data_IF_882472753567
#
_entry.id   IF_882472753567
#
_cell.length_a   1.000
_cell.length_b   1.000
_cell.length_c   1.000
_cell.angle_alpha   90.00
_cell.angle_beta   90.00
_cell.angle_gamma   90.00
#
_symmetry.space_group_name_H-M   'P 1'
#
loop_
_entity.id
_entity.type
_entity.pdbx_description
1 polymer ?
#
# COMPACT_ATOMS: atom_id res chain seq x y z
N UNK A 1 -7.41 35.02 -9.87
CA UNK A 1 -6.51 35.74 -10.64
C UNK A 1 -6.51 35.11 -12.32
N UNK A 2 -6.67 36.07 -13.38
CA UNK A 2 -7.94 35.10 -14.79
C UNK A 2 -6.20 34.82 -15.11
N UNK A 3 -6.74 33.46 -16.04
CA UNK A 3 -6.05 32.91 -16.86
C UNK A 3 -5.12 33.57 -17.86
N UNK A 4 -5.71 35.07 -18.02
CA UNK A 4 -4.72 35.79 -19.22
C UNK A 4 -3.46 36.11 -18.67
N UNK A 5 -3.04 36.11 -17.29
CA UNK A 5 -2.20 36.93 -16.74
C UNK A 5 -1.21 35.58 -16.92
N UNK A 6 -1.19 34.48 -16.73
CA UNK A 6 -0.60 33.12 -16.94
C UNK A 6 -0.10 32.55 -18.10
N UNK A 7 -0.33 33.10 -19.03
CA UNK A 7 0.03 32.69 -20.45
C UNK A 7 0.33 34.34 -21.27
N UNK A 8 0.99 34.96 -21.09
CA UNK A 8 2.27 35.73 -21.90
C UNK A 8 2.55 35.33 -23.01
N UNK A 9 1.85 35.51 -24.63
CA UNK A 9 2.39 34.75 -25.56
C UNK A 9 3.59 34.63 -25.89
N UNK A 10 3.86 32.82 -25.65
CA UNK A 10 4.88 32.41 -26.28
C UNK A 10 4.82 31.78 -27.09
N UNK A 11 6.00 31.87 -28.60
CA UNK A 11 5.81 30.93 -29.48
C UNK A 11 5.66 29.48 -29.29
N UNK A 12 5.21 28.57 -30.17
CA UNK A 12 4.82 27.23 -30.35
C UNK A 12 6.68 26.46 -29.83
N UNK A 13 6.27 25.99 -28.54
CA UNK A 13 7.12 24.82 -27.92
C UNK A 13 6.47 23.73 -26.89
N UNK A 14 6.92 22.71 -26.84
CA UNK A 14 6.45 21.75 -25.59
C UNK A 14 5.97 22.26 -24.38
N UNK A 15 4.78 22.40 -23.57
CA UNK A 15 4.59 23.11 -22.32
C UNK A 15 5.70 22.93 -21.29
N UNK A 16 6.42 23.83 -20.82
CA UNK A 16 7.07 23.06 -19.99
C UNK A 16 6.92 22.63 -18.40
N UNK A 17 7.44 21.72 -17.79
CA UNK A 17 6.69 21.05 -16.61
C UNK A 17 5.94 22.20 -15.87
N UNK A 18 6.58 22.79 -15.45
CA UNK A 18 5.52 24.29 -14.94
C UNK A 18 4.59 24.91 -15.18
N UNK A 19 4.32 24.89 -16.65
CA UNK A 19 2.79 25.51 -17.50
C UNK A 19 2.03 23.98 -17.39
N UNK A 20 2.64 22.98 -17.32
CA UNK A 20 1.44 21.85 -17.54
C UNK A 20 1.18 21.79 -16.41
N UNK A 21 1.69 21.64 -14.52
CA UNK A 21 1.02 22.07 -13.39
C UNK A 21 -0.17 23.06 -13.22
N UNK A 22 0.66 23.89 -13.66
CA UNK A 22 -0.36 25.06 -13.44
C UNK A 22 -1.78 24.76 -14.63
N UNK A 23 -1.85 24.43 -15.82
CA UNK A 23 -2.83 24.08 -16.64
C UNK A 23 -3.86 23.02 -16.22
N UNK A 24 -3.15 22.44 -15.39
CA UNK A 24 -3.89 21.18 -14.77
C UNK A 24 -4.89 21.27 -13.40
N UNK A 25 -3.95 22.54 -12.90
CA UNK A 25 -5.10 23.16 -11.40
C UNK A 25 -5.92 24.32 -11.83
N UNK A 26 -5.74 24.63 -13.28
CA UNK A 26 -6.80 25.38 -13.65
C UNK A 26 -7.87 24.60 -14.18
N UNK A 27 -7.46 23.38 -14.81
CA UNK A 27 -8.42 22.49 -15.54
C UNK A 27 -9.10 21.69 -14.28
N UNK A 28 -8.64 21.46 -13.48
CA UNK A 28 -9.33 20.62 -12.33
C UNK A 28 -10.09 21.39 -11.98
N UNK A 29 -9.89 23.07 -11.47
CA UNK A 29 -11.21 23.94 -11.37
C UNK A 29 -12.26 23.51 -12.06
N UNK A 30 -12.16 24.32 -13.14
CA UNK A 30 -13.46 24.16 -14.38
C UNK A 30 -13.92 23.34 -14.25
N UNK A 31 -13.57 21.65 -14.48
CA UNK A 31 -13.87 20.65 -14.46
C UNK A 31 -14.98 19.80 -13.05
N UNK A 32 -14.32 20.49 -11.85
CA UNK A 32 -15.54 20.76 -10.50
C UNK A 32 -16.42 21.39 -10.73
N UNK A 33 -16.06 22.54 -11.65
CA UNK A 33 -17.26 23.66 -11.46
C UNK A 33 -18.47 23.37 -12.40
N UNK A 34 -17.61 22.64 -13.87
CA UNK A 34 -18.89 22.10 -14.73
C UNK A 34 -19.56 20.83 -14.29
N UNK A 35 -18.89 19.71 -13.38
CA UNK A 35 -19.43 18.70 -12.13
C UNK A 35 -20.87 19.48 -11.85
N UNK A 36 -20.56 20.27 -11.10
CA UNK A 36 -21.55 20.62 -9.63
C UNK A 36 -22.40 21.64 -10.73
N UNK A 37 -22.43 21.98 -11.64
CA UNK A 37 -23.59 22.60 -12.88
C UNK A 37 -24.22 21.37 -13.43
N UNK A 38 -23.75 21.02 -14.02
CA UNK A 38 -24.68 19.49 -14.57
C UNK A 38 -25.31 19.11 -13.94
N UNK A 39 -25.19 19.29 -12.68
CA UNK A 39 -26.70 18.27 -11.26
C UNK A 39 -26.18 16.84 -11.63
N UNK A 40 -25.21 16.53 -12.31
CA UNK A 40 -25.52 14.84 -12.33
C UNK A 40 -24.23 14.21 -11.07
N UNK A 41 -24.08 13.43 -10.41
CA UNK A 41 -23.89 12.59 -9.47
C UNK A 41 -22.64 11.55 -10.18
N UNK A 42 -21.60 12.43 -11.20
CA UNK A 42 -20.77 11.85 -12.04
C UNK A 42 -19.65 11.18 -10.92
N UNK A 43 -19.29 11.91 -10.32
CA UNK A 43 -18.44 11.48 -9.04
C UNK A 43 -18.79 9.99 -8.44
N UNK A 44 -19.78 9.37 -8.04
CA UNK A 44 -20.07 8.43 -7.96
C UNK A 44 -20.93 7.69 -9.32
N UNK A 45 -20.70 7.90 -10.34
CA UNK A 45 -21.38 7.21 -11.35
C UNK A 45 -19.83 6.26 -12.10
N UNK A 46 -19.78 5.63 -13.18
CA UNK A 46 -18.82 4.68 -13.50
C UNK A 46 -17.54 5.68 -13.92
N UNK A 47 -16.34 5.12 -13.75
CA UNK A 47 -15.37 6.07 -14.13
C UNK A 47 -15.11 6.36 -15.79
N UNK A 48 -15.45 5.17 -16.54
CA UNK A 48 -15.71 5.90 -18.15
C UNK A 48 -16.51 6.91 -18.21
N UNK A 49 -18.03 7.28 -17.51
CA UNK A 49 -19.00 8.12 -17.77
C UNK A 49 -18.10 9.73 -17.31
N UNK A 50 -17.16 9.21 -15.97
CA UNK A 50 -16.66 10.82 -15.77
C UNK A 50 -15.47 11.20 -17.01
N UNK A 51 -14.82 9.83 -17.38
CA UNK A 51 -13.53 9.92 -18.22
C UNK A 51 -13.88 10.55 -19.48
N UNK A 52 -15.45 10.92 -20.44
CA UNK A 52 -15.78 10.92 -21.19
C UNK A 52 -16.06 11.78 -20.82
N UNK A 53 -16.96 12.45 -19.55
CA UNK A 53 -17.16 13.72 -19.34
C UNK A 53 -16.07 14.91 -19.10
N UNK A 54 -14.84 14.41 -18.57
CA UNK A 54 -13.56 15.15 -18.65
C UNK A 54 -12.89 15.02 -19.80
N UNK A 55 -12.64 14.37 -20.66
CA UNK A 55 -12.18 14.46 -22.34
C UNK A 55 -13.15 15.48 -22.72
N UNK A 56 -14.47 15.58 -22.77
CA UNK A 56 -14.94 16.49 -23.80
C UNK A 56 -14.73 18.45 -23.02
N UNK A 57 -14.46 18.57 -21.84
CA UNK A 57 -14.30 19.42 -21.01
C UNK A 57 -13.40 20.18 -20.86
N UNK A 58 -11.89 19.42 -20.92
CA UNK A 58 -10.78 19.36 -21.32
C UNK A 58 -10.55 20.34 -22.70
N UNK A 59 -11.58 19.12 -24.03
CA UNK A 59 -11.38 19.75 -25.24
C UNK A 59 -11.70 21.28 -25.30
N UNK A 60 -13.05 21.04 -24.98
CA UNK A 60 -13.60 22.90 -24.79
C UNK A 60 -12.82 23.74 -24.07
N UNK A 61 -12.42 23.63 -22.95
CA UNK A 61 -11.25 24.72 -22.34
C UNK A 61 -10.09 24.88 -23.00
N UNK A 62 -9.83 23.89 -23.53
CA UNK A 62 -8.26 24.15 -24.54
C UNK A 62 -8.86 24.57 -26.03
N UNK A 63 -10.18 24.72 -26.77
CA UNK A 63 -10.19 25.08 -28.10
C UNK A 63 -10.87 26.53 -27.52
N UNK A 64 -11.66 26.63 -26.55
CA UNK A 64 -11.95 28.38 -26.14
C UNK A 64 -10.45 29.20 -26.00
N UNK A 65 -9.55 29.02 -25.17
CA UNK A 65 -8.42 29.77 -24.74
C UNK A 65 -7.74 29.64 -26.53
N UNK A 66 -7.70 28.94 -27.19
CA UNK A 66 -6.85 28.64 -28.26
C UNK A 66 -5.62 27.89 -27.75
N UNK A 67 -5.45 27.04 -26.92
CA UNK A 67 -4.03 26.55 -26.57
C UNK A 67 -3.38 25.78 -27.35
N UNK A 68 -2.00 26.38 -27.58
CA UNK A 68 -1.19 25.14 -28.41
C UNK A 68 -0.87 23.79 -28.11
N UNK A 69 -2.02 22.75 -27.72
CA UNK A 69 -1.57 21.59 -26.63
C UNK A 69 -1.55 20.45 -27.63
N UNK A 70 -0.98 19.45 -27.85
CA UNK A 70 -0.81 18.57 -28.38
C UNK A 70 -2.13 17.35 -28.17
N UNK A 71 -2.39 16.27 -29.10
CA UNK A 71 -3.89 15.96 -28.59
C UNK A 71 -3.64 14.27 -27.70
N UNK A 72 -2.06 13.97 -27.56
CA UNK A 72 -1.60 12.73 -26.48
C UNK A 72 -1.51 14.33 -24.80
N UNK A 73 -0.97 15.17 -25.10
CA UNK A 73 -1.16 15.86 -24.16
C UNK A 73 -2.41 16.31 -23.13
N UNK A 74 -3.30 16.52 -24.23
CA UNK A 74 -5.01 16.79 -24.07
C UNK A 74 -5.44 15.45 -23.01
N UNK A 75 -5.00 14.37 -23.51
CA UNK A 75 -5.52 12.68 -23.64
C UNK A 75 -4.90 12.79 -22.05
N UNK A 76 -3.85 12.72 -22.11
CA UNK A 76 -2.67 13.09 -20.57
C UNK A 76 -3.22 13.88 -19.58
N UNK A 77 -3.51 14.94 -19.74
CA UNK A 77 -4.47 15.79 -18.70
C UNK A 77 -5.49 15.31 -18.34
N UNK A 78 -6.40 15.00 -19.01
CA UNK A 78 -7.34 14.01 -18.79
C UNK A 78 -7.31 13.33 -18.26
N UNK A 79 -6.90 11.98 -18.43
CA UNK A 79 -6.40 11.07 -17.33
C UNK A 79 -6.02 11.35 -15.97
N UNK A 80 -5.10 12.46 -16.01
CA UNK A 80 -4.43 12.64 -14.52
C UNK A 80 -5.50 13.53 -13.81
N UNK A 81 -6.57 14.17 -14.17
CA UNK A 81 -7.66 14.80 -14.07
C UNK A 81 -8.71 13.51 -13.44
N UNK A 82 -9.53 12.69 -14.24
CA UNK A 82 -9.64 11.76 -13.55
C UNK A 82 -9.25 11.11 -12.76
N UNK A 83 -8.18 10.53 -12.88
CA UNK A 83 -6.85 9.84 -11.45
C UNK A 83 -7.37 11.00 -10.04
N UNK A 84 -7.42 12.34 -10.03
CA UNK A 84 -7.59 12.71 -9.08
C UNK A 84 -8.98 13.08 -8.62
N UNK A 85 -9.71 13.00 -9.55
CA UNK A 85 -11.57 12.69 -8.95
C UNK A 85 -11.87 11.91 -8.42
N UNK A 86 -11.03 10.50 -8.88
CA UNK A 86 -11.94 8.90 -8.93
C UNK A 86 -11.34 8.32 -7.47
N UNK A 87 -9.92 8.46 -8.23
CA UNK A 87 -8.93 7.53 -7.54
C UNK A 87 -8.06 8.37 -6.16
N UNK A 88 -6.92 7.56 -6.12
CA UNK A 88 -5.79 8.50 -5.47
C UNK A 88 -5.34 9.44 -5.36
N UNK A 89 -5.75 10.43 -6.22
CA UNK A 89 -5.06 11.74 -6.76
C UNK A 89 -3.70 11.56 -7.20
N UNK A 90 -2.73 12.25 -6.87
CA UNK A 90 -1.49 11.83 -7.64
C UNK A 90 -0.67 10.90 -7.14
N UNK A 91 -0.96 10.02 -6.33
CA UNK A 91 -0.63 9.05 -5.69
C UNK A 91 -1.42 7.71 -6.51
N UNK A 92 -1.61 7.84 -7.59
CA UNK A 92 -2.35 6.27 -8.28
C UNK A 92 -1.17 6.57 -9.11
N UNK A 93 -0.47 7.17 -9.49
CA UNK A 93 1.24 7.14 -10.93
C UNK A 93 2.07 5.80 -9.82
N UNK A 94 2.04 6.33 -8.44
CA UNK A 94 2.87 6.16 -7.71
C UNK A 94 2.30 4.56 -6.81
N UNK A 95 1.36 4.55 -6.77
CA UNK A 95 0.40 2.81 -6.66
C UNK A 95 0.82 1.61 -7.94
N UNK A 96 0.87 2.03 -8.69
CA UNK A 96 0.88 1.71 -10.11
C UNK A 96 2.39 1.24 -10.34
N UNK A 97 3.17 1.77 -9.77
CA UNK A 97 4.81 1.74 -10.24
C UNK A 97 5.11 0.55 -9.03
N UNK A 98 5.38 -0.37 -10.04
CA UNK A 98 5.78 -1.58 -9.36
C UNK A 98 7.15 -1.66 -7.88
N UNK A 99 7.98 -0.56 -8.90
CA UNK A 99 9.40 -0.15 -8.31
C UNK A 99 9.74 0.45 -7.28
N UNK A 100 8.42 1.32 -6.41
CA UNK A 100 8.03 1.28 -5.38
C UNK A 100 7.43 0.93 -4.44
N UNK A 101 8.25 0.87 -3.32
CA UNK A 101 8.08 0.24 -2.65
C UNK A 101 7.05 0.72 -1.56
N UNK A 102 7.49 1.91 -0.81
CA UNK A 102 6.69 3.11 -0.15
C UNK A 102 6.83 4.53 -0.56
N UNK A 103 5.35 4.90 0.36
CA UNK A 103 4.95 5.82 -0.48
C UNK A 103 5.10 7.38 1.03
N UNK A 104 5.10 8.21 1.07
CA UNK A 104 5.34 9.17 2.54
C UNK A 104 4.94 10.56 2.20
N UNK A 105 3.67 10.73 2.68
CA UNK A 105 3.43 12.13 2.01
C UNK A 105 3.78 12.96 3.59
N UNK A 106 4.31 14.04 3.68
CA UNK A 106 4.63 14.74 4.52
C UNK A 106 4.02 16.28 4.48
N UNK A 107 2.67 16.57 4.68
CA UNK A 107 2.21 17.36 3.60
C UNK A 107 1.85 17.59 2.60
N UNK A 108 1.25 18.67 1.78
CA UNK A 108 0.66 19.00 0.39
C UNK A 108 2.29 18.81 -0.70
N UNK A 109 3.62 19.37 -0.72
CA UNK A 109 4.38 19.58 -1.07
C UNK A 109 5.84 18.61 -0.52
N UNK A 110 5.76 17.85 -0.02
CA UNK A 110 6.85 16.99 0.38
C UNK A 110 6.20 15.45 0.49
N UNK A 111 6.33 14.57 -1.32
CA UNK A 111 5.84 13.74 -1.28
C UNK A 111 7.21 12.63 -1.11
N UNK A 112 7.67 11.47 -0.58
CA UNK A 112 9.39 10.96 -0.57
C UNK A 112 8.64 9.25 -1.05
N UNK A 113 9.81 8.33 -2.02
CA UNK A 113 8.89 7.37 -2.18
C UNK A 113 10.28 6.58 -1.74
N UNK A 114 10.22 5.11 -1.71
CA UNK A 114 11.60 3.80 -1.50
C UNK A 114 11.09 3.23 -2.38
N UNK A 115 12.48 3.20 -3.65
CA UNK A 115 12.98 2.41 -4.56
C UNK A 115 14.12 1.71 -3.75
N UNK A 116 14.54 0.32 -4.15
CA UNK A 116 15.40 -0.71 -3.74
C UNK A 116 15.94 0.35 -2.26
N UNK A 117 14.92 -0.14 -1.42
CA UNK A 117 15.55 0.10 0.07
C UNK A 117 16.24 1.96 0.60
N UNK A 118 16.00 2.66 -0.67
CA UNK A 118 16.51 4.29 -0.85
C UNK A 118 15.53 5.20 -1.17
N UNK A 119 14.97 5.82 0.56
CA UNK A 119 14.25 6.65 0.31
C UNK A 119 14.52 7.97 -0.76
N UNK A 120 13.53 8.93 -1.75
CA UNK A 120 13.84 9.52 -2.85
C UNK A 120 12.90 10.40 -2.89
N UNK A 121 13.03 11.97 -2.53
CA UNK A 121 12.42 13.16 -2.84
C UNK A 121 11.30 12.95 -4.41
N UNK A 122 10.35 12.85 -4.39
CA UNK A 122 9.21 12.70 -5.72
C UNK A 122 8.93 14.60 -5.72
N UNK A 123 8.73 14.36 -7.22
CA UNK A 123 8.22 15.51 -7.97
C UNK A 123 6.85 15.93 -7.82
N UNK A 124 6.29 15.17 -7.53
CA UNK A 124 4.66 14.92 -6.86
C UNK A 124 4.65 15.75 -5.93
N UNK A 125 3.20 16.33 -6.01
CA UNK A 125 2.53 17.47 -5.18
C UNK A 125 1.39 17.53 -4.70
N UNK A 126 0.16 17.74 -3.77
CA UNK A 126 -0.59 18.31 -3.85
C UNK A 126 -1.16 19.26 -3.94
N UNK A 127 -1.89 20.16 -3.94
CA UNK A 127 -2.74 21.52 -4.45
C UNK A 127 -2.65 22.03 -2.87
N UNK A 128 -3.05 21.14 -1.91
CA UNK A 128 -3.04 21.59 -0.78
C UNK A 128 -3.13 20.67 0.55
N UNK A 129 -2.96 21.06 2.09
CA UNK A 129 -3.97 20.21 2.45
C UNK A 129 -5.03 19.61 3.32
N UNK A 130 -5.84 20.16 2.64
CA UNK A 130 -7.31 19.87 2.59
C UNK A 130 -7.03 18.64 1.07
N UNK A 131 -6.33 19.00 0.25
CA UNK A 131 -6.18 17.52 -0.68
C UNK A 131 -5.93 16.75 -0.30
N UNK A 132 -4.59 16.55 0.73
CA UNK A 132 -4.64 15.44 1.45
C UNK A 132 -5.35 14.71 1.97
N UNK A 133 -5.99 15.37 2.82
CA UNK A 133 -6.88 15.25 3.72
C UNK A 133 -8.05 14.37 3.12
N UNK A 134 -8.84 15.16 2.12
CA UNK A 134 -9.53 14.05 1.27
C UNK A 134 -8.99 12.90 0.37
N UNK A 135 -7.65 13.19 -0.20
CA UNK A 135 -7.56 11.37 -0.69
C UNK A 135 -7.61 10.74 0.79
N UNK A 136 -6.89 11.15 1.70
CA UNK A 136 -7.04 9.92 2.68
C UNK A 136 -8.16 9.38 3.27
N UNK A 137 -9.38 10.48 3.12
CA UNK A 137 -10.83 9.64 3.38
C UNK A 137 -11.00 8.82 2.54
N UNK A 138 -10.96 9.41 1.28
CA UNK A 138 -11.05 8.46 0.06
C UNK A 138 -10.40 7.00 -0.26
N UNK A 139 -9.30 6.79 0.61
CA UNK A 139 -8.53 5.59 0.49
C UNK A 139 -9.42 5.24 1.98
N UNK A 140 -9.91 5.93 3.26
CA UNK A 140 -10.19 4.99 4.40
C UNK A 140 -11.56 4.77 4.09
N UNK A 141 -12.35 5.24 3.73
CA UNK A 141 -13.81 5.42 3.69
C UNK A 141 -14.26 4.32 3.39
N UNK A 142 -14.30 3.46 2.51
CA UNK A 142 -14.26 2.07 2.15
C UNK A 142 -13.65 0.95 2.68
N UNK A 143 -12.99 1.41 3.56
CA UNK A 143 -12.98 0.11 4.79
C UNK A 143 -12.85 0.53 6.17
N UNK A 144 -14.43 1.52 6.09
CA UNK A 144 -15.12 2.02 7.41
C UNK A 144 -14.16 2.36 8.15
N UNK A 145 -13.32 3.36 8.02
CA UNK A 145 -12.27 3.58 9.10
C UNK A 145 -12.56 4.90 8.98
N UNK A 146 -12.89 5.81 9.96
CA UNK A 146 -12.73 6.98 10.68
C UNK A 146 -11.47 7.79 10.54
N UNK A 147 -11.05 8.85 10.15
CA UNK A 147 -9.97 10.00 10.41
C UNK A 147 -10.67 11.50 10.34
N UNK A 148 -10.54 11.87 11.91
CA UNK A 148 -11.39 13.40 11.96
C UNK A 148 -10.72 13.82 13.30
N UNK A 149 -11.24 15.03 13.63
CA UNK A 149 -10.13 15.55 15.01
C UNK A 149 -10.79 14.65 16.28
N UNK A 150 -11.67 14.08 15.86
CA UNK A 150 -12.01 13.10 17.53
C UNK A 150 -11.20 11.85 17.53
N UNK A 151 -10.47 11.20 15.86
CA UNK A 151 -10.05 10.48 15.84
C UNK A 151 -8.75 10.86 14.86
N UNK A 152 -7.82 11.15 15.18
CA UNK A 152 -6.73 12.32 14.29
C UNK A 152 -5.39 11.20 13.52
N UNK A 153 -5.47 10.06 13.77
CA UNK A 153 -4.80 8.94 13.43
C UNK A 153 -5.79 7.59 13.18
N UNK A 154 -5.19 7.01 11.77
CA UNK A 154 -5.72 5.49 11.63
C UNK A 154 -4.95 4.78 11.22
N UNK A 155 -4.69 3.13 11.31
CA UNK A 155 -4.08 2.70 10.47
C UNK A 155 -4.93 1.63 9.87
N UNK A 156 -4.74 1.27 8.82
CA UNK A 156 -5.65 0.86 7.81
C UNK A 156 -4.70 -0.48 7.17
N UNK A 157 -5.80 -1.05 6.31
CA UNK A 157 -5.15 -2.27 5.34
C UNK A 157 -5.79 -2.12 4.19
N UNK A 158 -5.36 -1.73 2.74
CA UNK A 158 -5.91 -1.34 1.28
C UNK A 158 -6.39 -3.13 1.26
N UNK A 159 -7.23 -3.36 0.25
CA UNK A 159 -7.90 -4.68 -0.55
C UNK A 159 -6.95 -5.36 -1.49
N UNK A 160 -5.48 -4.52 -1.39
CA UNK A 160 -4.89 -5.38 -2.14
C UNK A 160 -3.38 -5.75 -1.04
N UNK A 161 -3.65 -5.35 0.08
CA UNK A 161 -2.38 -5.66 1.62
C UNK A 161 -1.81 -4.90 1.83
N UNK A 162 -1.74 -3.70 0.92
CA UNK A 162 -0.92 -2.86 1.57
C UNK A 162 -1.35 -1.88 2.50
N UNK A 163 -0.40 -1.62 3.61
CA UNK A 163 -1.04 -0.81 5.04
C UNK A 163 -0.81 0.52 4.49
N UNK A 164 -2.03 1.19 5.20
CA UNK A 164 -1.61 2.74 5.40
C UNK A 164 -1.65 3.27 6.94
N UNK A 165 -1.05 4.28 7.14
CA UNK A 165 -1.00 5.06 8.37
C UNK A 165 -1.66 6.43 7.90
N UNK A 166 -2.05 7.26 8.81
CA UNK A 166 -2.54 8.43 8.23
C UNK A 166 -2.92 8.91 9.47
N UNK A 167 -2.43 10.49 9.32
CA UNK A 167 -1.93 11.37 10.95
C UNK A 167 -2.68 12.80 10.38
N UNK A 168 -3.79 13.37 10.81
CA UNK A 168 -3.62 15.09 10.64
C UNK A 168 -3.61 16.04 11.76
N UNK A 169 -3.96 16.85 11.59
CA UNK A 169 -3.79 18.01 12.42
C UNK A 169 -4.90 17.66 13.39
N UNK A 170 -4.68 18.34 15.14
CA UNK A 170 -3.73 19.21 15.67
C UNK A 170 -2.71 18.31 16.08
N UNK A 171 -2.63 17.29 16.11
CA UNK A 171 -1.81 16.19 16.01
C UNK A 171 -0.66 16.03 15.07
N UNK A 172 -0.30 16.31 13.96
CA UNK A 172 0.22 16.32 13.02
C UNK A 172 0.83 17.91 12.85
N UNK A 173 1.47 18.42 13.38
CA UNK A 173 2.17 19.80 13.56
C UNK A 173 1.94 20.35 12.16
N UNK A 174 2.79 19.65 11.27
CA UNK A 174 3.33 20.40 9.65
C UNK A 174 2.21 20.27 8.64
N UNK A 175 1.04 19.35 9.05
CA UNK A 175 -0.10 19.48 8.18
C UNK A 175 0.00 17.64 8.01
N UNK A 176 -1.33 17.22 7.58
CA UNK A 176 -1.77 16.23 7.17
C UNK A 176 -0.09 14.95 6.34
N UNK A 177 -0.27 14.19 7.53
CA UNK A 177 0.83 13.11 6.99
C UNK A 177 0.20 11.75 6.67
N UNK A 178 0.88 10.80 5.23
CA UNK A 178 0.19 9.56 4.88
C UNK A 178 1.71 8.97 4.17
N UNK A 179 1.43 7.70 5.05
CA UNK A 179 2.35 6.71 4.25
C UNK A 179 1.44 5.28 3.99
N UNK A 180 2.33 4.65 3.25
CA UNK A 180 1.31 4.00 2.39
C UNK A 180 2.31 2.73 2.06
N UNK A 181 2.69 1.14 2.64
CA UNK A 181 3.46 0.98 2.63
C UNK A 181 3.11 -0.52 1.81
N UNK A 182 3.34 -0.64 -0.06
CA UNK A 182 3.07 -1.59 -0.70
C UNK A 182 2.67 -2.68 -0.42
N UNK A 183 2.41 -3.60 -0.52
CA UNK A 183 2.07 -5.08 -0.41
C UNK A 183 2.88 -5.37 -1.64
N UNK A 184 4.00 -6.10 -1.87
CA UNK A 184 4.59 -6.87 -2.74
C UNK A 184 3.78 -7.83 -2.69
N UNK A 185 3.98 -7.97 -4.20
CA UNK A 185 3.06 -9.31 -5.34
C UNK A 185 4.21 -10.52 -5.68
N UNK A 186 5.38 -10.11 -5.97
CA UNK A 186 6.33 -10.73 -6.11
C UNK A 186 7.08 -11.68 -5.48
N UNK A 187 6.94 -12.75 -5.27
CA UNK A 187 7.74 -13.69 -4.44
C UNK A 187 8.59 -14.44 -4.92
N UNK A 188 9.75 -13.77 -4.27
CA UNK A 188 11.60 -14.19 -4.37
C UNK A 188 10.91 -15.63 -4.04
N UNK A 189 11.99 -16.60 -5.20
CA UNK A 189 12.31 -17.85 -4.84
C UNK A 189 13.65 -18.40 -4.47
N UNK A 190 13.56 -19.42 -3.74
CA UNK A 190 15.77 -19.74 -4.05
C UNK A 190 16.52 -19.87 -4.77
N UNK A 191 15.78 -19.79 -5.91
CA UNK A 191 16.53 -19.38 -6.88
C UNK A 191 17.40 -18.10 -6.82
N UNK A 192 16.27 -16.87 -6.76
CA UNK A 192 16.75 -15.71 -6.67
C UNK A 192 17.92 -15.55 -5.96
N UNK A 193 17.50 -16.13 -4.19
CA UNK A 193 18.56 -16.03 -3.32
C UNK A 193 19.72 -16.19 -3.50
N UNK A 194 19.80 -17.55 -4.05
CA UNK A 194 21.07 -17.96 -4.81
C UNK A 194 21.64 -16.85 -5.79
N UNK A 195 20.74 -16.14 -6.94
CA UNK A 195 21.49 -16.17 -7.81
C UNK A 195 21.58 -14.04 -7.13
N UNK A 196 21.13 -13.80 -5.82
CA UNK A 196 21.93 -12.74 -5.36
C UNK A 196 22.84 -12.89 -3.83
N UNK A 197 23.70 -14.25 -4.27
CA UNK A 197 24.57 -14.57 -3.61
C UNK A 197 23.99 -14.82 -2.32
N UNK A 198 22.99 -14.14 -1.73
CA UNK A 198 22.38 -14.74 -0.10
C UNK A 198 22.63 -15.79 0.55
N UNK A 199 22.31 -16.72 -0.58
CA UNK A 199 22.70 -17.56 0.44
C UNK A 199 23.64 -18.58 -0.61
N UNK A 200 24.20 -19.60 -0.53
CA UNK A 200 24.67 -21.09 -1.50
C UNK A 200 24.36 -22.30 -1.39
N UNK A 201 24.44 -22.85 -2.42
CA UNK A 201 23.76 -23.89 -2.40
C UNK A 201 23.56 -24.97 -1.19
N UNK A 202 25.15 -25.29 -0.48
CA UNK A 202 24.72 -25.93 0.71
C UNK A 202 24.12 -25.67 1.94
N UNK A 203 24.14 -24.08 2.32
CA UNK A 203 23.03 -23.43 3.38
C UNK A 203 21.56 -23.85 2.63
N UNK A 204 21.01 -23.76 1.40
CA UNK A 204 20.27 -24.18 0.69
C UNK A 204 19.65 -25.61 0.63
N UNK A 205 20.68 -26.37 0.90
CA UNK A 205 20.39 -27.97 0.78
C UNK A 205 20.13 -28.43 2.42
N UNK A 206 20.97 -27.34 3.47
CA UNK A 206 20.88 -27.80 4.62
C UNK A 206 19.62 -27.42 5.46
N UNK A 207 18.80 -26.17 4.66
CA UNK A 207 17.77 -25.55 5.42
C UNK A 207 15.99 -26.71 4.73
N UNK A 208 16.69 -26.81 2.76
CA UNK A 208 15.22 -27.69 2.65
C UNK A 208 15.67 -29.15 3.44
N UNK A 209 16.77 -29.88 3.84
CA UNK A 209 16.81 -30.80 4.68
C UNK A 209 15.70 -30.60 5.95
N UNK A 210 16.47 -29.42 6.63
CA UNK A 210 15.69 -28.83 7.81
C UNK A 210 14.17 -29.25 7.92
N UNK A 211 13.69 -28.43 6.88
CA UNK A 211 12.43 -27.73 6.53
C UNK A 211 11.62 -29.29 6.23
N UNK A 212 12.34 -30.43 5.60
CA UNK A 212 11.59 -31.83 5.33
C UNK A 212 11.84 -32.54 6.63
N UNK A 213 12.75 -32.66 7.31
CA UNK A 213 12.25 -33.44 8.87
C UNK A 213 12.13 -32.82 9.87
N UNK A 214 10.69 -31.37 9.00
CA UNK A 214 10.29 -31.16 10.22
C UNK A 214 10.95 -30.34 11.61
N UNK A 215 12.02 -29.71 11.57
CA UNK A 215 12.65 -29.16 12.29
C UNK A 215 11.90 -27.87 12.41
N UNK A 216 12.09 -27.38 13.85
CA UNK A 216 11.32 -25.71 14.39
C UNK A 216 12.18 -24.69 13.81
N UNK A 217 12.00 -23.67 13.05
CA UNK A 217 13.15 -23.01 12.60
C UNK A 217 12.54 -21.83 13.11
N UNK A 218 13.38 -20.68 14.04
CA UNK A 218 13.28 -19.25 14.16
C UNK A 218 14.63 -18.53 13.21
N UNK A 219 14.21 -17.46 12.50
CA UNK A 219 14.96 -16.54 12.23
C UNK A 219 14.73 -15.26 12.58
N UNK A 220 16.29 -14.86 12.99
CA UNK A 220 16.31 -13.47 13.57
C UNK A 220 17.19 -12.75 12.92
N UNK A 221 16.77 -11.33 13.08
CA UNK A 221 17.43 -10.37 12.59
C UNK A 221 16.98 -9.17 12.30
N UNK A 222 17.27 -7.98 11.92
CA UNK A 222 16.63 -6.34 12.10
C UNK A 222 15.66 -6.30 11.45
N UNK A 223 14.64 -5.20 11.08
CA UNK A 223 14.35 -4.43 9.93
C UNK A 223 14.76 -4.77 8.98
N UNK A 224 14.23 -5.07 7.64
CA UNK A 224 14.32 -4.83 6.51
C UNK A 224 15.29 -5.60 5.94
N UNK A 225 15.79 -6.96 6.99
CA UNK A 225 16.80 -8.07 6.43
C UNK A 225 16.60 -8.91 5.90
N UNK A 226 14.97 -9.05 5.33
CA UNK A 226 14.39 -9.94 4.64
C UNK A 226 14.49 -10.99 5.24
N UNK A 227 13.64 -11.19 7.10
CA UNK A 227 13.28 -12.57 7.27
C UNK A 227 11.82 -12.96 6.71
N UNK A 228 11.11 -12.25 6.52
CA UNK A 228 9.70 -12.65 5.95
C UNK A 228 10.13 -13.30 4.71
N UNK A 229 10.63 -12.76 4.14
CA UNK A 229 11.17 -13.38 2.78
C UNK A 229 11.99 -14.46 2.87
N UNK A 230 12.78 -14.75 3.28
CA UNK A 230 13.13 -16.27 3.84
C UNK A 230 11.78 -16.86 4.30
N UNK A 231 11.17 -16.49 5.32
CA UNK A 231 10.26 -17.47 6.02
C UNK A 231 9.06 -17.86 4.60
N UNK A 232 9.04 -17.17 3.60
CA UNK A 232 8.04 -17.28 2.48
C UNK A 232 8.73 -18.51 1.24
N UNK A 233 10.20 -17.88 1.38
CA UNK A 233 10.57 -19.43 0.55
C UNK A 233 11.08 -20.25 1.13
N UNK A 234 11.20 -20.77 2.65
CA UNK A 234 10.83 -21.97 3.21
C UNK A 234 9.79 -22.23 2.98
N UNK A 235 8.45 -22.04 3.28
CA UNK A 235 7.38 -22.31 3.44
C UNK A 235 6.73 -23.18 1.96
N UNK A 236 7.41 -22.68 1.14
CA UNK A 236 7.18 -23.44 -0.13
C UNK A 236 7.94 -24.66 -0.41
N UNK A 237 9.06 -24.94 0.56
CA UNK A 237 9.74 -26.20 0.92
C UNK A 237 8.95 -27.26 1.78
N UNK A 238 7.23 -26.76 2.26
CA UNK A 238 6.90 -27.56 2.56
C UNK A 238 5.90 -28.31 2.25
N UNK A 239 5.89 -30.02 2.30
CA UNK A 239 5.04 -30.84 1.43
C UNK A 239 3.54 -30.13 1.72
N UNK A 240 3.01 -30.58 0.30
CA UNK A 240 1.79 -29.96 0.00
C UNK A 240 0.56 -30.31 0.98
N UNK A 241 0.81 -31.86 0.85
CA UNK A 241 -0.03 -31.99 1.95
C UNK A 241 -0.64 -31.70 3.40
N UNK A 242 0.50 -31.19 3.44
CA UNK A 242 0.78 -30.36 5.06
C UNK A 242 -0.19 -29.04 5.14
N UNK A 243 -1.21 -29.48 6.42
CA UNK A 243 -2.14 -28.31 6.84
C UNK A 243 -1.10 -27.14 7.55
N UNK A 244 -1.15 -26.22 6.82
CA UNK A 244 -0.17 -24.82 7.68
C UNK A 244 -1.78 -23.83 8.33
N UNK A 245 -1.36 -23.07 9.26
CA UNK A 245 -1.94 -22.20 10.19
C UNK A 245 -1.38 -20.78 10.02
N UNK A 246 -1.07 -20.08 10.17
CA UNK A 246 -0.47 -18.74 9.90
C UNK A 246 -0.73 -18.05 10.59
N UNK A 247 -0.26 -17.38 11.32
CA UNK A 247 -0.83 -16.12 12.50
C UNK A 247 0.23 -15.20 12.65
N UNK A 248 -0.68 -13.87 12.35
CA UNK A 248 0.19 -12.37 12.10
C UNK A 248 -0.26 -11.20 12.71
N UNK A 249 0.40 -10.31 12.90
CA UNK A 249 0.08 -8.72 13.61
C UNK A 249 -0.91 -8.43 11.91
N UNK A 250 -0.39 -8.27 10.99
CA UNK A 250 -0.84 -8.28 9.98
C UNK A 250 -0.25 -8.85 8.80
N UNK A 251 -1.62 -9.35 8.10
CA UNK A 251 -1.01 -10.59 6.93
C UNK A 251 0.20 -9.74 6.02
N UNK A 252 1.57 -10.50 6.51
CA UNK A 252 2.24 -9.92 5.01
C UNK A 252 2.94 -11.55 4.44
N UNK A 253 2.55 -13.08 4.85
CA UNK A 253 2.84 -13.83 4.55
C UNK A 253 2.44 -14.25 3.24
N UNK A 254 3.27 -14.96 2.39
CA UNK A 254 2.53 -15.29 0.85
C UNK A 254 3.19 -16.50 0.54
N UNK A 255 2.45 -17.63 1.39
CA UNK A 255 2.76 -18.99 1.35
C UNK A 255 2.25 -19.42 -0.08
N UNK A 256 3.29 -20.13 -0.74
CA UNK A 256 2.60 -20.30 -1.85
C UNK A 256 2.30 -22.54 -2.06
N UNK A 257 1.05 -22.41 -0.98
CA UNK A 257 1.03 -23.60 -0.40
C UNK A 257 -0.40 -23.82 -0.52
N UNK A 258 -0.88 -25.27 -1.09
CA UNK A 258 -2.13 -25.08 -1.40
C UNK A 258 -2.86 -25.16 -0.13
N UNK A 259 -2.43 -25.23 1.15
CA UNK A 259 -3.72 -25.88 2.63
C UNK A 259 -2.76 -24.84 3.58
N UNK A 260 -3.16 -23.61 3.69
CA UNK A 260 -3.19 -22.31 4.05
C UNK A 260 -4.38 -21.92 5.01
N UNK A 261 -4.46 -22.00 6.22
CA UNK A 261 -5.31 -21.03 7.00
C UNK A 261 -4.59 -19.80 7.48
N UNK A 262 -5.22 -18.63 7.24
CA UNK A 262 -4.65 -17.43 7.28
C UNK A 262 -5.67 -16.57 8.48
N UNK A 263 -4.88 -16.63 9.81
CA UNK A 263 -5.20 -15.81 10.76
C UNK A 263 -4.63 -14.19 11.35
N UNK A 264 -5.08 -13.08 11.10
CA UNK A 264 -4.65 -11.46 11.54
C UNK A 264 -5.02 -11.79 13.22
N UNK A 265 -3.94 -11.07 13.95
CA UNK A 265 -4.69 -10.39 15.31
C UNK A 265 -5.88 -9.11 14.84
N UNK A 266 -6.47 -9.05 15.67
CA UNK A 266 -7.54 -7.64 15.82
C UNK A 266 -7.13 -7.01 16.98
N UNK A 267 -6.50 -5.31 16.50
CA UNK A 267 -6.06 -4.29 17.81
C UNK A 267 -7.46 -4.12 18.74
N UNK A 268 -7.74 -3.33 19.86
CA UNK A 268 -9.62 -3.31 20.44
C UNK A 268 -9.89 -3.01 19.33
N UNK A 269 -11.01 -2.25 19.39
CA UNK A 269 -12.21 -0.85 19.15
C UNK A 269 -11.81 0.51 19.90
N UNK A 270 -12.39 1.45 19.27
CA UNK A 270 -12.18 2.29 20.01
C UNK A 270 -12.61 2.90 21.62
N UNK A 271 -13.62 1.72 22.11
CA UNK A 271 -14.18 1.44 23.35
C UNK A 271 -13.15 0.31 23.83
N UNK A 272 -12.01 -0.30 23.31
CA UNK A 272 -11.39 -0.98 24.41
C UNK A 272 -11.56 -2.36 24.12
N UNK A 273 -12.55 -2.74 23.29
CA UNK A 273 -13.01 -3.94 23.10
C UNK A 273 -12.74 -4.64 21.86
N UNK A 274 -13.29 -6.30 21.49
CA UNK A 274 -12.94 -7.15 20.66
C UNK A 274 -11.48 -7.26 19.94
N UNK A 275 -10.61 -6.62 21.18
CA UNK A 275 -9.04 -7.40 20.80
C UNK A 275 -8.92 -8.97 20.55
N UNK A 276 -8.32 -9.53 20.12
CA UNK A 276 -7.51 -10.65 19.70
C UNK A 276 -6.42 -10.66 19.33
N UNK A 277 -5.47 -11.37 20.38
CA UNK A 277 -4.32 -11.38 20.12
C UNK A 277 -3.44 -12.81 19.93
N UNK A 278 -2.38 -12.50 19.52
CA UNK A 278 -1.63 -13.83 18.76
C UNK A 278 -2.07 -14.92 19.90
N UNK A 279 -1.64 -15.23 20.84
CA UNK A 279 -1.30 -15.85 21.94
C UNK A 279 -2.65 -17.20 22.00
N UNK A 280 -4.20 -15.72 21.61
CA UNK A 280 -5.15 -16.43 21.45
C UNK A 280 -5.37 -16.95 20.79
N UNK A 281 -4.91 -16.88 19.68
CA UNK A 281 -4.92 -17.06 17.69
C UNK A 281 -4.13 -18.50 17.88
N UNK A 282 -3.24 -18.77 18.62
CA UNK A 282 -2.29 -19.63 19.03
C UNK A 282 -3.17 -21.05 19.51
N UNK A 283 -3.69 -20.71 20.30
CA UNK A 283 -4.36 -21.42 21.02
C UNK A 283 -5.74 -21.89 20.41
N UNK A 284 -6.00 -21.49 19.88
CA UNK A 284 -7.01 -21.67 18.83
C UNK A 284 -6.77 -22.48 17.70
N UNK A 285 -5.56 -22.05 17.26
CA UNK A 285 -5.00 -22.93 16.06
C UNK A 285 -4.43 -24.42 15.92
N UNK A 286 -4.09 -24.82 17.31
CA UNK A 286 -4.32 -25.90 17.98
C UNK A 286 -4.93 -26.78 18.24
N UNK A 287 -6.47 -26.36 17.95
CA UNK A 287 -7.63 -27.22 17.23
C UNK A 287 -8.02 -27.20 16.08
N UNK A 288 -7.66 -26.30 15.31
CA UNK A 288 -7.52 -26.63 13.78
C UNK A 288 -7.06 -27.67 13.25
N UNK A 289 -6.61 -28.82 13.97
CA UNK A 289 -5.68 -29.89 13.35
C UNK A 289 -4.44 -29.45 12.11
N UNK A 290 -3.72 -28.03 13.08
CA UNK A 290 -2.79 -28.14 11.97
C UNK A 290 -1.29 -29.06 11.90
N UNK A 291 -0.80 -29.21 10.74
CA UNK A 291 0.37 -30.10 11.01
C UNK A 291 1.76 -29.15 11.36
N UNK A 292 1.89 -27.54 10.80
CA UNK A 292 2.55 -26.25 11.49
C UNK A 292 1.85 -25.41 11.46
N UNK A 293 2.53 -24.82 12.68
CA UNK A 293 2.11 -23.35 13.10
C UNK A 293 3.02 -22.32 12.13
N UNK A 294 2.63 -21.32 11.50
CA UNK A 294 3.72 -20.15 11.39
C UNK A 294 3.23 -18.72 11.78
N UNK A 295 4.05 -18.60 12.73
CA UNK A 295 4.04 -17.03 13.06
C UNK A 295 4.82 -16.06 12.38
N UNK A 296 4.41 -15.02 11.75
CA UNK A 296 4.96 -13.62 11.13
C UNK A 296 5.77 -13.71 12.16
N UNK A 297 5.64 -13.13 13.85
CA UNK A 297 6.84 -12.30 13.97
C UNK A 297 6.76 -12.76 15.33
N UNK A 298 7.53 -12.97 16.36
CA UNK A 298 7.53 -13.13 17.86
C UNK A 298 7.57 -12.06 18.43
N UNK A 299 7.04 -11.28 19.32
CA UNK A 299 7.62 -9.65 19.99
C UNK A 299 7.58 -9.67 21.48
N UNK A 300 6.33 -11.00 21.52
CA UNK A 300 5.94 -10.86 23.53
C UNK A 300 5.67 -11.92 23.65
N UNK A 301 4.54 -11.78 24.75
CA UNK A 301 4.32 -12.87 25.62
C UNK A 301 3.87 -14.36 24.77
N UNK A 302 3.86 -14.02 23.88
CA UNK A 302 3.06 -15.31 22.80
C UNK A 302 3.96 -16.72 22.24
N UNK A 303 5.33 -15.86 22.82
CA UNK A 303 6.22 -16.53 22.48
C UNK A 303 6.33 -18.30 23.16
N UNK A 304 6.07 -17.98 24.58
CA UNK A 304 5.56 -19.33 25.18
C UNK A 304 4.34 -20.30 24.85
N UNK A 305 3.42 -19.50 24.37
CA UNK A 305 2.50 -20.59 23.37
C UNK A 305 3.14 -21.06 22.01
N UNK A 306 4.12 -20.33 21.29
CA UNK A 306 4.88 -20.84 20.49
C UNK A 306 5.31 -21.80 20.90
N UNK A 307 6.49 -21.73 21.84
CA UNK A 307 7.10 -23.02 22.21
C UNK A 307 6.46 -24.17 22.56
N UNK A 308 4.97 -23.94 23.71
CA UNK A 308 4.72 -24.81 23.43
C UNK A 308 3.91 -26.07 22.57
N UNK A 309 3.27 -24.90 21.21
CA UNK A 309 2.92 -25.65 20.52
C UNK A 309 3.92 -26.19 19.33
N UNK A 310 5.45 -25.96 19.54
CA UNK A 310 6.27 -26.42 18.70
C UNK A 310 6.81 -28.02 19.54
N UNK A 311 6.11 -27.99 20.87
CA UNK A 311 6.78 -29.34 21.68
C UNK A 311 5.59 -30.03 21.89
N UNK A 312 4.80 -30.06 21.53
CA UNK A 312 3.42 -30.70 21.65
C UNK A 312 2.63 -31.38 20.52
N UNK A 313 3.87 -31.52 19.62
CA UNK A 313 2.92 -32.60 18.29
C UNK A 313 3.54 -31.87 17.20
N UNK A 314 3.31 -30.05 17.22
CA UNK A 314 3.33 -29.18 15.96
C UNK A 314 4.74 -28.69 15.48
N UNK A 315 5.55 -30.05 14.95
CA UNK A 315 7.31 -30.36 14.37
C UNK A 315 6.93 -29.44 13.64
N UNK A 316 8.39 -28.70 13.31
CA UNK A 316 8.57 -27.99 11.74
C UNK A 316 7.70 -26.70 12.09
N UNK A 317 7.18 -25.98 12.81
CA UNK A 317 6.43 -24.94 12.82
C UNK A 317 7.63 -23.61 12.92
N UNK A 318 7.34 -22.21 12.33
CA UNK A 318 8.38 -21.60 12.48
C UNK A 318 8.01 -19.72 12.23
N UNK A 319 9.02 -19.34 12.69
CA UNK A 319 8.39 -17.54 13.15
C UNK A 319 10.06 -16.86 12.78
N UNK A 320 10.07 -15.74 12.85
CA UNK A 320 10.92 -15.04 13.00
C UNK A 320 10.77 -13.78 13.91
N UNK A 321 11.72 -13.61 14.32
CA UNK A 321 12.36 -12.70 15.47
C UNK A 321 12.75 -11.76 15.68
N UNK A 322 12.72 -10.49 16.01
CA UNK A 322 13.51 -9.57 15.85
C UNK A 322 14.64 -9.21 16.92
#
# INVERSE_FOLDING_TARGET
MSAEKLFGATPRGAIGNSDHEGLKLVLHRYIIDAIEESGKNLLEGSRQQLAQFVTDKVAEYIARLHLAISRYEMERLGEEIVDELTGFGPLEVLLRDPSVTEILVNGPHRVFIERDGVLHQSDLRFIDAHHVERVMQRILAPLGRRLDESSPMVDARLPDGSRVNAIIPPIALDGPCLSIRKFRKDMLKSTDLMAMQTIDLAIFEFLQNAVGRRCNILISGGTGTGKTTLLNILSQLINPHERLVTIEDVAELQLGHPHVVRLETRPPNAEGHGEVKASDLIRNALRMRPDRIILGEIRGVEVVDVLTAMNTGHDGSMSTVH
#
